data_IF_343951098698
#
_entry.id   IF_343951098698
#
_cell.length_a   1.000
_cell.length_b   1.000
_cell.length_c   1.000
_cell.angle_alpha   90.00
_cell.angle_beta   90.00
_cell.angle_gamma   90.00
#
_symmetry.space_group_name_H-M   'P 1'
#
loop_
_entity.id
_entity.type
_entity.pdbx_description
1 polymer ?
#
# COMPACT_ATOMS: atom_id res chain seq x y z
N UNK A 1 18.29 -8.88 -11.32
CA UNK A 1 18.21 -9.24 -9.80
C UNK A 1 17.35 -9.96 -9.95
N UNK A 2 17.50 -11.35 -9.26
CA UNK A 2 16.70 -12.24 -9.37
C UNK A 2 15.48 -12.14 -8.01
N UNK A 3 14.35 -12.44 -8.25
CA UNK A 3 13.64 -12.63 -6.98
C UNK A 3 13.90 -13.53 -6.30
N UNK A 4 12.96 -13.68 -4.69
CA UNK A 4 13.27 -14.36 -3.78
C UNK A 4 12.02 -14.71 -3.70
N UNK A 5 11.49 -15.80 -3.30
CA UNK A 5 9.95 -16.61 -3.00
C UNK A 5 9.52 -16.58 -1.63
N UNK A 6 8.93 -16.36 -1.35
CA UNK A 6 7.80 -16.67 0.58
C UNK A 6 6.63 -17.16 0.09
N UNK A 7 6.65 -18.36 0.54
CA UNK A 7 4.73 -18.80 0.45
C UNK A 7 3.93 -19.12 1.68
N UNK A 8 2.97 -18.39 1.75
CA UNK A 8 2.05 -18.29 2.82
C UNK A 8 0.80 -18.51 2.19
N UNK A 9 -0.37 -19.54 2.87
CA UNK A 9 -1.59 -19.62 2.87
C UNK A 9 -2.10 -19.68 1.13
N UNK A 10 -1.13 -20.39 0.10
CA UNK A 10 -1.56 -21.04 -1.19
C UNK A 10 -1.01 -19.69 -2.01
N UNK A 11 -0.46 -18.94 -1.87
CA UNK A 11 0.39 -17.64 -1.88
C UNK A 11 1.64 -17.71 -2.28
N UNK A 12 2.18 -17.23 -3.32
CA UNK A 12 3.53 -17.27 -3.47
C UNK A 12 3.73 -15.80 -3.67
N UNK A 13 5.28 -14.98 -2.47
CA UNK A 13 5.25 -13.87 -2.71
C UNK A 13 6.53 -14.04 -3.38
N UNK A 14 6.64 -12.82 -4.71
CA UNK A 14 7.71 -12.38 -4.66
C UNK A 14 8.56 -11.20 -4.06
N UNK A 15 10.24 -11.23 -4.05
CA UNK A 15 9.91 -10.19 -3.14
C UNK A 15 11.75 -9.89 -3.80
N UNK A 16 12.53 -8.90 -2.91
CA UNK A 16 13.84 -8.38 -3.42
C UNK A 16 14.24 -7.90 -1.86
N UNK A 17 15.91 -8.12 -1.70
CA UNK A 17 16.03 -7.70 -0.77
C UNK A 17 17.63 -7.38 -0.52
N UNK A 18 17.84 -6.32 -0.93
CA UNK A 18 19.22 -5.51 -1.86
C UNK A 18 19.88 -4.81 -0.83
N UNK A 19 21.09 -5.42 -0.74
CA UNK A 19 22.08 -3.54 -0.27
C UNK A 19 22.65 -4.10 1.29
N UNK A 20 22.80 -3.13 1.92
CA UNK A 20 23.39 -3.56 3.15
C UNK A 20 23.04 -2.39 4.15
N UNK A 21 22.58 -2.46 5.97
CA UNK A 21 23.14 -1.32 6.58
C UNK A 21 21.44 -1.10 6.87
N UNK A 22 20.76 -0.10 7.89
CA UNK A 22 19.70 -0.44 8.71
C UNK A 22 18.64 -0.65 7.34
N UNK A 23 17.69 -1.64 7.94
CA UNK A 23 16.58 -2.15 6.72
C UNK A 23 15.72 -1.14 6.56
N UNK A 24 14.65 -0.34 5.44
CA UNK A 24 13.82 -0.37 4.81
C UNK A 24 13.15 -0.90 3.57
N UNK A 25 11.79 -1.18 4.30
CA UNK A 25 10.91 -1.53 3.26
C UNK A 25 9.95 -0.86 2.47
N UNK A 26 9.62 -1.36 1.31
CA UNK A 26 8.07 -0.85 0.80
C UNK A 26 6.79 -2.00 0.65
N UNK A 27 5.93 -1.18 0.71
CA UNK A 27 4.28 -2.50 0.16
C UNK A 27 3.61 -1.21 -1.00
N UNK A 28 3.54 -1.67 -2.35
CA UNK A 28 2.58 -0.78 -3.13
C UNK A 28 1.08 -1.23 -3.25
N UNK A 29 0.15 0.09 -3.77
CA UNK A 29 -1.24 0.00 -4.09
C UNK A 29 -1.52 -1.24 -4.94
N UNK A 30 -2.77 -0.97 -3.94
CA UNK A 30 -4.10 -1.89 -5.07
C UNK A 30 -3.86 -1.76 -6.59
N UNK A 31 -3.81 -2.49 -7.46
CA UNK A 31 -3.62 -2.34 -9.12
C UNK A 31 -2.11 -2.35 -9.24
N UNK A 32 -1.05 -2.07 -8.56
CA UNK A 32 0.14 -1.79 -8.87
C UNK A 32 1.31 -2.99 -9.04
N UNK A 33 2.52 -2.69 -8.76
CA UNK A 33 3.24 -3.87 -8.58
C UNK A 33 4.58 -2.99 -8.41
N UNK A 34 5.97 -3.30 -7.52
CA UNK A 34 7.16 -2.65 -7.91
C UNK A 34 7.95 -1.87 -8.65
N UNK A 35 7.35 -2.94 -9.86
CA UNK A 35 7.64 -2.04 -11.25
C UNK A 35 6.78 -1.33 -11.64
N UNK A 36 5.13 -1.25 -11.33
CA UNK A 36 4.59 -0.22 -11.98
C UNK A 36 5.11 1.02 -10.97
N UNK A 37 4.91 1.02 -9.42
CA UNK A 37 5.79 2.23 -8.81
C UNK A 37 6.83 2.80 -9.27
N UNK A 38 7.85 2.25 -10.00
CA UNK A 38 9.27 2.80 -10.92
C UNK A 38 8.63 3.41 -11.64
N UNK A 39 7.78 2.88 -12.69
CA UNK A 39 7.39 3.60 -13.76
C UNK A 39 6.67 4.91 -13.45
N UNK A 40 5.77 4.83 -12.75
CA UNK A 40 4.78 6.02 -12.22
C UNK A 40 5.47 7.14 -11.51
N UNK A 41 6.80 6.75 -10.72
CA UNK A 41 7.99 7.69 -10.70
C UNK A 41 7.29 8.95 -9.69
N UNK A 42 6.31 8.69 -8.84
CA UNK A 42 5.78 9.53 -8.20
C UNK A 42 6.28 9.06 -6.01
N UNK A 43 6.54 8.22 -6.15
CA UNK A 43 7.24 7.48 -4.52
C UNK A 43 8.41 7.20 -5.10
N UNK A 44 10.20 7.27 -4.89
CA UNK A 44 11.01 6.53 -5.66
C UNK A 44 11.71 5.84 -4.22
N UNK A 45 11.13 4.98 -3.87
CA UNK A 45 11.34 3.65 -2.93
C UNK A 45 12.80 3.36 -3.52
N UNK A 46 13.57 3.27 -4.32
CA UNK A 46 14.63 2.69 -4.81
C UNK A 46 15.79 3.71 -4.33
N UNK A 47 15.91 5.33 -4.21
CA UNK A 47 16.77 6.47 -3.96
C UNK A 47 16.83 6.28 -2.29
N UNK A 48 15.06 5.75 -1.87
CA UNK A 48 15.44 5.82 -0.98
C UNK A 48 16.35 4.56 0.04
N UNK A 49 16.39 3.81 -0.71
CA UNK A 49 17.48 2.62 -0.46
C UNK A 49 18.66 2.78 -0.46
N UNK A 50 19.12 3.62 -0.87
CA UNK A 50 20.15 4.19 -1.60
C UNK A 50 21.02 3.76 -0.11
N UNK A 51 22.27 2.99 0.24
CA UNK A 51 22.94 2.83 1.27
C UNK A 51 22.36 2.21 2.60
N UNK A 52 20.94 1.34 1.99
CA UNK A 52 20.37 0.58 2.98
C UNK A 52 20.46 -0.87 2.55
N UNK A 53 20.02 -1.53 3.69
CA UNK A 53 19.09 -2.93 3.22
C UNK A 53 17.68 -2.48 2.70
N UNK A 54 17.48 -2.77 1.31
CA UNK A 54 16.06 -2.69 0.67
C UNK A 54 15.21 -3.49 0.45
N UNK A 55 13.68 -3.45 1.02
CA UNK A 55 13.12 -4.97 1.10
C UNK A 55 11.92 -4.26 0.20
N UNK A 56 11.80 -4.96 -0.63
CA UNK A 56 10.59 -4.46 -1.66
C UNK A 56 9.50 -5.79 -2.26
N UNK A 57 8.78 -6.02 -2.19
CA UNK A 57 7.83 -7.05 -2.90
C UNK A 57 6.62 -6.67 -3.12
N UNK A 58 6.03 -7.79 -4.51
CA UNK A 58 4.34 -7.56 -4.70
C UNK A 58 3.71 -8.14 -3.72
N UNK A 59 2.77 -7.37 -3.33
CA UNK A 59 1.84 -8.26 -2.80
C UNK A 59 1.17 -9.14 -3.45
N UNK A 60 0.59 -10.01 -2.15
CA UNK A 60 -0.16 -11.38 -2.53
C UNK A 60 -1.33 -11.11 -3.72
N UNK A 61 -0.77 -11.96 -5.30
CA UNK A 61 -1.92 -11.74 -6.69
C UNK A 61 -1.52 -10.67 -7.01
N UNK A 62 -0.61 -9.44 -6.94
CA UNK A 62 0.06 -8.67 -7.65
C UNK A 62 1.27 -9.30 -8.55
N UNK A 63 1.59 -8.14 -9.84
CA UNK A 63 2.98 -8.33 -10.29
C UNK A 63 3.38 -9.95 -10.39
N UNK A 64 4.42 -10.05 -10.13
CA UNK A 64 5.09 -11.77 -9.84
C UNK A 64 4.69 -12.57 -8.49
N UNK A 65 3.73 -11.96 -8.05
CA UNK A 65 2.95 -12.69 -6.92
C UNK A 65 2.16 -13.25 -6.86
N UNK A 66 1.72 -15.11 -6.93
CA UNK A 66 0.70 -15.41 -7.66
C UNK A 66 -0.41 -15.04 -5.85
N UNK A 67 -1.28 -15.80 -6.15
CA UNK A 67 -2.65 -15.71 -5.24
C UNK A 67 -3.92 -16.83 -5.79
N UNK A 68 -4.73 -16.69 -5.01
CA UNK A 68 -5.99 -17.95 -5.07
C UNK A 68 -7.51 -17.18 -5.39
N UNK A 69 -8.44 -17.39 -5.94
CA UNK A 69 -9.16 -16.67 -6.38
C UNK A 69 -10.26 -16.81 -5.18
N UNK A 70 -9.84 -16.55 -3.72
CA UNK A 70 -10.93 -16.35 -2.45
C UNK A 70 -10.57 -14.97 -1.90
N UNK A 71 -11.56 -13.73 -1.86
CA UNK A 71 -11.21 -13.06 -1.36
C UNK A 71 -11.20 -12.79 -0.01
N UNK A 72 -11.28 -13.49 1.03
CA UNK A 72 -10.52 -13.87 2.68
C UNK A 72 -9.34 -13.69 2.08
N UNK A 73 -8.57 -14.39 1.13
CA UNK A 73 -7.05 -14.09 1.38
C UNK A 73 -6.67 -12.95 0.93
N UNK A 74 -7.22 -12.06 0.64
CA UNK A 74 -7.05 -10.43 0.35
C UNK A 74 -7.46 -9.45 1.32
N UNK A 75 -7.79 -10.01 2.11
CA UNK A 75 -8.44 -8.90 3.85
C UNK A 75 -6.81 -8.25 4.11
N UNK A 76 -7.04 -6.90 4.98
CA UNK A 76 -5.95 -6.47 5.63
C UNK A 76 -5.18 -6.82 6.69
N UNK A 77 -6.26 -8.38 7.53
CA UNK A 77 -4.90 -9.02 8.30
C UNK A 77 -4.50 -9.99 7.33
N UNK A 78 -4.74 -10.46 6.45
CA UNK A 78 -4.03 -11.26 6.15
C UNK A 78 -2.59 -10.70 4.67
N UNK A 79 -3.00 -9.40 4.36
CA UNK A 79 -1.46 -9.19 3.83
C UNK A 79 -0.68 -8.48 4.92
N UNK A 80 -1.09 -7.98 6.11
CA UNK A 80 -0.50 -8.20 7.53
C UNK A 80 0.42 -9.24 7.62
N UNK A 81 -0.55 -10.04 7.49
CA UNK A 81 0.59 -11.38 7.84
C UNK A 81 1.09 -12.14 6.97
N UNK A 82 0.84 -10.95 6.22
CA UNK A 82 2.13 -11.86 4.91
C UNK A 82 3.22 -10.79 4.87
N UNK A 83 3.30 -9.66 5.20
CA UNK A 83 4.24 -8.73 5.76
C UNK A 83 5.22 -9.22 7.01
N UNK A 84 4.21 -9.59 8.27
CA UNK A 84 5.25 -9.68 8.80
C UNK A 84 5.88 -11.31 8.88
N UNK A 85 5.44 -12.46 8.06
CA UNK A 85 6.01 -13.49 7.35
C UNK A 85 7.34 -13.23 6.05
N UNK A 86 7.24 -12.58 5.67
CA UNK A 86 8.05 -11.52 5.28
C UNK A 86 9.48 -11.26 5.30
N UNK A 87 9.17 -10.48 6.85
CA UNK A 87 10.21 -9.94 7.21
C UNK A 87 11.14 -11.63 7.46
N UNK A 88 10.52 -12.42 8.34
CA UNK A 88 10.99 -13.56 8.19
C UNK A 88 11.63 -14.06 7.36
N UNK A 89 11.40 -14.91 6.39
CA UNK A 89 11.86 -14.76 5.34
C UNK A 89 12.97 -14.54 4.58
N UNK A 90 12.48 -13.07 4.64
CA UNK A 90 14.13 -12.09 4.32
C UNK A 90 15.22 -12.22 5.36
N UNK A 91 14.86 -12.81 6.44
CA UNK A 91 15.83 -12.50 7.43
C UNK A 91 16.12 -10.74 7.62
N UNK A 92 15.39 -10.22 8.08
CA UNK A 92 15.15 -9.08 8.74
C UNK A 92 14.84 -8.61 10.18
N UNK A 93 15.71 -9.44 11.08
CA UNK A 93 15.65 -9.38 12.34
C UNK A 93 15.53 -8.14 12.95
N UNK A 94 16.35 -7.28 12.33
CA UNK A 94 16.11 -5.66 12.74
C UNK A 94 15.17 -4.82 13.10
N UNK A 95 14.87 -4.24 13.73
CA UNK A 95 13.51 -3.09 13.09
C UNK A 95 13.50 -2.31 11.76
N UNK A 96 12.30 -2.17 10.92
CA UNK A 96 12.57 -2.01 9.40
C UNK A 96 12.12 -0.39 9.55
N UNK A 97 12.22 0.36 8.91
CA UNK A 97 11.66 1.34 8.64
C UNK A 97 10.99 1.26 7.30
N UNK A 98 9.31 1.14 7.26
CA UNK A 98 8.67 0.63 6.60
C UNK A 98 7.42 1.51 6.19
N UNK A 99 7.26 1.90 4.58
CA UNK A 99 6.53 2.79 3.88
C UNK A 99 5.79 1.80 3.16
N UNK A 100 4.06 2.06 3.42
CA UNK A 100 3.21 1.41 2.40
C UNK A 100 2.43 2.64 1.75
N UNK A 101 1.62 2.34 0.35
CA UNK A 101 0.88 2.96 -0.48
C UNK A 101 -0.51 2.21 -0.07
N UNK A 102 -1.86 3.03 0.46
CA UNK A 102 -3.13 3.00 0.16
C UNK A 102 -3.29 1.26 0.95
N UNK A 103 -3.53 0.31 0.32
CA UNK A 103 -3.32 -1.66 0.39
C UNK A 103 -1.90 -1.67 1.15
N UNK A 104 -1.37 -1.15 0.71
CA UNK A 104 0.15 -1.26 1.74
C UNK A 104 0.49 -0.70 2.89
N UNK A 105 -0.45 0.49 2.91
CA UNK A 105 -0.36 1.06 4.06
C UNK A 105 -1.60 0.05 5.44
N UNK A 106 -2.77 -0.70 4.50
CA UNK A 106 -3.36 -1.37 5.34
C UNK A 106 -2.50 -2.67 5.98
N UNK A 107 -1.71 -3.23 4.98
CA UNK A 107 -0.64 -4.53 5.43
C UNK A 107 0.64 -3.74 6.33
N UNK A 108 1.38 -2.74 6.48
CA UNK A 108 1.51 -1.78 7.30
C UNK A 108 1.39 -2.10 8.63
N UNK A 109 0.02 -1.24 8.62
CA UNK A 109 -0.54 -1.09 9.95
C UNK A 109 -1.05 -1.91 10.92
N UNK A 110 -1.64 -3.14 9.96
CA UNK A 110 -1.94 -4.84 10.95
C UNK A 110 -1.02 -5.66 11.16
N UNK A 111 0.02 -4.85 10.54
CA UNK A 111 1.54 -5.86 10.74
C UNK A 111 1.94 -4.72 12.28
N UNK A 112 1.85 -3.62 12.11
CA UNK A 112 2.44 -3.13 13.62
C UNK A 112 2.06 -2.86 14.60
N UNK A 113 0.55 -3.14 14.82
CA UNK A 113 -0.03 -3.58 16.01
C UNK A 113 0.03 -5.00 16.35
N UNK A 114 0.02 -5.80 15.30
CA UNK A 114 0.51 -6.99 15.65
C UNK A 114 1.86 -7.21 16.30
N UNK A 115 2.64 -6.78 15.69
CA UNK A 115 4.08 -6.66 16.23
C UNK A 115 5.03 -5.37 16.02
N UNK A 116 4.85 -4.13 17.42
CA UNK A 116 5.23 -3.09 16.94
C UNK A 116 6.66 -3.15 17.21
N UNK A 117 7.24 -3.83 17.71
CA UNK A 117 8.80 -4.51 17.89
C UNK A 117 9.56 -4.27 16.51
N UNK A 118 9.05 -4.93 15.50
CA UNK A 118 9.38 -5.10 13.87
C UNK A 118 9.43 -4.04 13.35
N UNK A 119 9.19 -2.47 13.64
CA UNK A 119 9.35 -1.46 13.01
C UNK A 119 9.67 0.05 13.53
N UNK A 120 10.87 0.24 13.05
CA UNK A 120 11.35 1.40 13.85
C UNK A 120 10.42 2.83 13.27
N UNK A 121 9.70 2.78 12.19
CA UNK A 121 9.04 4.27 11.97
C UNK A 121 8.46 3.34 10.86
N UNK A 122 6.83 4.30 10.48
CA UNK A 122 6.50 3.95 9.64
C UNK A 122 5.94 5.50 8.35
N UNK A 123 5.72 5.22 7.15
CA UNK A 123 5.17 5.91 6.08
C UNK A 123 4.10 5.90 5.81
N UNK A 124 2.99 6.21 5.73
CA UNK A 124 1.98 5.70 5.60
C UNK A 124 1.12 6.92 4.29
N UNK A 125 1.73 6.42 2.79
CA UNK A 125 1.14 6.91 2.06
C UNK A 125 -0.42 6.97 1.06
N UNK A 126 -1.27 7.71 1.46
CA UNK A 126 -2.79 8.14 1.03
C UNK A 126 -3.35 7.05 1.16
N UNK A 127 -3.67 6.54 2.79
CA UNK A 127 -4.32 5.77 3.75
C UNK A 127 -5.37 5.41 2.88
N UNK A 128 -5.84 4.17 2.89
CA UNK A 128 -7.19 3.89 2.24
C UNK A 128 -8.49 4.53 3.42
N UNK A 129 -9.80 4.68 2.89
CA UNK A 129 -11.13 4.97 3.47
C UNK A 129 -10.73 3.79 4.92
N UNK A 130 -11.33 3.83 5.75
CA UNK A 130 -11.10 3.26 7.22
C UNK A 130 -12.33 3.71 8.04
N UNK A 131 -13.02 3.06 8.64
CA UNK A 131 -14.21 3.17 9.66
C UNK A 131 -14.98 4.11 8.96
N UNK A 132 -15.86 4.96 9.40
CA UNK A 132 -17.14 5.86 9.15
C UNK A 132 -16.17 6.90 8.67
N UNK A 133 -14.98 7.20 8.69
CA UNK A 133 -14.61 8.39 8.09
C UNK A 133 -14.49 9.14 6.59
N UNK A 134 -14.96 8.27 5.93
CA UNK A 134 -14.90 8.97 4.52
C UNK A 134 -16.37 9.06 4.12
N UNK A 135 -16.60 9.00 3.00
CA UNK A 135 -17.55 8.53 2.10
C UNK A 135 -18.19 7.24 1.82
N UNK A 136 -19.02 7.07 2.00
CA UNK A 136 -20.03 5.41 2.24
C UNK A 136 -19.81 4.55 0.56
N UNK A 137 -19.05 5.76 -0.33
CA UNK A 137 -19.27 5.66 -1.73
C UNK A 137 -17.52 5.18 -2.32
N UNK A 138 -16.60 5.30 -1.03
CA UNK A 138 -15.18 5.31 -1.47
C UNK A 138 -15.11 3.53 -0.81
N UNK A 139 -15.88 3.08 0.52
CA UNK A 139 -15.58 1.76 0.61
C UNK A 139 -16.45 1.25 -0.39
N UNK A 140 -17.82 1.65 -1.13
CA UNK A 140 -19.03 0.72 -1.46
C UNK A 140 -18.19 0.46 -3.42
N UNK A 141 -17.36 1.66 -3.58
CA UNK A 141 -16.33 1.17 -4.98
C UNK A 141 -15.95 0.06 -4.95
N UNK A 142 -14.93 -0.40 -3.94
CA UNK A 142 -14.47 -1.59 -4.17
C UNK A 142 -15.48 -3.12 -4.65
N UNK A 143 -16.90 -2.93 -3.93
CA UNK A 143 -17.53 -3.92 -4.04
C UNK A 143 -18.26 -3.72 -5.61
N UNK A 144 -18.51 -2.46 -5.94
CA UNK A 144 -19.18 -2.46 -7.02
C UNK A 144 -18.30 -2.65 -8.11
N UNK A 145 -17.51 -1.85 -7.88
CA UNK A 145 -16.38 -2.47 -8.75
C UNK A 145 -16.36 -3.92 -9.06
N UNK A 146 -16.37 -5.03 -8.19
CA UNK A 146 -16.16 -6.12 -8.01
C UNK A 146 -17.38 -6.61 -8.79
N UNK A 147 -18.48 -6.51 -8.63
CA UNK A 147 -19.56 -6.77 -8.84
C UNK A 147 -19.37 -6.26 -10.52
N UNK A 148 -18.98 -5.28 -10.99
CA UNK A 148 -19.12 -4.67 -12.13
C UNK A 148 -17.84 -5.74 -13.25
N UNK A 149 -16.94 -6.20 -12.84
CA UNK A 149 -15.61 -7.21 -13.38
C UNK A 149 -16.82 -8.43 -13.87
N UNK A 150 -17.30 -8.87 -12.36
CA UNK A 150 -18.29 -10.13 -12.50
C UNK A 150 -19.37 -10.17 -13.87
N UNK A 151 -19.87 -8.75 -13.90
CA UNK A 151 -21.02 -8.67 -14.60
C UNK A 151 -20.68 -8.59 -16.16
N UNK A 152 -19.40 -7.82 -16.36
CA UNK A 152 -19.47 -7.19 -18.24
C UNK A 152 -17.69 -8.68 -18.30
N UNK A 153 -17.09 -9.07 -17.10
CA UNK A 153 -16.03 -9.57 -17.49
C UNK A 153 -14.82 -8.79 -17.47
N UNK A 154 -13.55 -9.19 -17.26
CA UNK A 154 -12.34 -8.52 -16.32
C UNK A 154 -11.59 -8.00 -17.82
N UNK A 155 -11.49 -8.76 -19.23
CA UNK A 155 -11.52 -7.57 -20.21
C UNK A 155 -12.16 -6.82 -20.33
N UNK A 156 -13.33 -6.60 -20.66
CA UNK A 156 -14.49 -5.48 -20.60
C UNK A 156 -13.96 -4.33 -19.51
N UNK A 157 -13.63 -4.93 -18.56
CA UNK A 157 -13.66 -4.02 -17.18
C UNK A 157 -12.31 -3.10 -17.74
N UNK A 158 -10.99 -4.21 -18.07
CA UNK A 158 -9.64 -3.42 -18.18
C UNK A 158 -9.59 -1.79 -18.94
N UNK A 159 -10.91 -2.44 -20.47
CA UNK A 159 -11.04 -1.14 -21.43
C UNK A 159 -11.79 -0.09 -20.90
N UNK A 160 -12.88 -0.56 -19.80
CA UNK A 160 -13.24 0.77 -19.43
C UNK A 160 -12.44 1.42 -18.34
N UNK A 161 -11.42 1.33 -17.92
CA UNK A 161 -10.43 1.24 -16.83
C UNK A 161 -9.82 2.42 -17.45
N UNK A 162 -8.79 1.61 -18.72
CA UNK A 162 -8.21 2.57 -19.47
C UNK A 162 -8.74 3.42 -20.31
N UNK A 163 -9.81 3.28 -20.46
CA UNK A 163 -10.68 4.84 -21.34
C UNK A 163 -10.71 5.89 -20.01
N UNK A 164 -10.98 5.64 -18.88
CA UNK A 164 -11.12 6.57 -17.75
C UNK A 164 -10.21 7.82 -17.73
N UNK A 165 -11.11 9.20 -17.78
CA UNK A 165 -9.72 10.22 -17.50
C UNK A 165 -9.08 10.21 -16.08
N UNK A 166 -7.78 10.18 -16.01
CA UNK A 166 -7.29 10.45 -14.91
C UNK A 166 -7.60 11.40 -13.95
N UNK A 167 -6.99 10.88 -12.64
CA UNK A 167 -7.80 11.36 -11.70
C UNK A 167 -7.16 13.22 -11.52
N UNK A 168 -7.93 14.26 -11.83
CA UNK A 168 -7.68 15.81 -12.00
C UNK A 168 -6.48 16.04 -11.52
N UNK A 169 -6.03 16.28 -10.17
CA UNK A 169 -4.41 15.78 -10.19
C UNK A 169 -3.01 15.75 -10.81
N UNK A 170 -3.41 14.68 -11.32
CA UNK A 170 -2.78 13.59 -12.33
C UNK A 170 -2.65 14.07 -13.79
N UNK A 171 -3.45 15.12 -14.64
CA UNK A 171 -4.39 15.38 -15.90
C UNK A 171 -3.05 15.76 -16.41
N UNK A 172 -2.14 16.39 -15.64
CA UNK A 172 -0.85 16.90 -16.58
C UNK A 172 0.28 15.85 -16.43
N UNK A 173 0.15 14.83 -15.95
CA UNK A 173 1.40 13.81 -15.05
C UNK A 173 1.48 13.19 -16.47
N UNK A 174 2.39 13.36 -17.35
CA UNK A 174 2.23 12.18 -18.45
C UNK A 174 2.58 10.95 -18.03
N UNK A 175 3.10 10.44 -16.67
CA UNK A 175 3.72 9.02 -16.34
C UNK A 175 2.59 8.20 -15.63
N UNK A 176 1.35 9.02 -15.25
CA UNK A 176 0.09 8.34 -14.92
C UNK A 176 -0.39 7.76 -15.15
N UNK A 177 -0.66 6.26 -14.64
CA UNK A 177 -0.41 4.90 -15.26
C UNK A 177 -1.03 3.44 -13.86
N UNK A 178 -2.32 3.69 -14.41
CA UNK A 178 -2.54 3.05 -12.80
C UNK A 178 -3.33 1.67 -13.86
N UNK A 179 -2.86 1.30 -14.97
CA UNK A 179 -3.32 -0.07 -15.39
C UNK A 179 -3.03 -1.15 -14.84
N UNK A 180 -4.01 -1.95 -14.21
CA UNK A 180 -3.76 -3.12 -12.74
C UNK A 180 -2.94 -4.50 -13.71
N UNK A 181 -1.65 -4.29 -12.28
CA UNK A 181 -1.20 -5.21 -12.38
C UNK A 181 -1.14 -6.94 -11.61
N UNK A 182 -2.64 -7.08 -12.11
CA UNK A 182 -3.15 -8.26 -11.27
C UNK A 182 -3.83 -9.36 -12.36
N UNK A 183 -4.12 -10.46 -12.20
CA UNK A 183 -4.50 -11.33 -13.16
C UNK A 183 -5.89 -11.36 -13.39
N UNK A 184 -6.41 -11.31 -14.34
CA UNK A 184 -7.88 -11.12 -14.84
C UNK A 184 -8.52 -12.35 -13.53
N UNK A 185 -8.48 -13.24 -13.27
CA UNK A 185 -9.20 -14.26 -12.13
C UNK A 185 -9.18 -13.81 -10.77
N UNK A 186 -7.85 -12.93 -10.35
CA UNK A 186 -7.75 -12.33 -8.89
C UNK A 186 -8.49 -10.81 -8.68
N UNK A 187 -8.81 -10.31 -9.95
CA UNK A 187 -9.05 -9.00 -9.77
C UNK A 187 -10.36 -8.55 -9.24
N UNK A 188 -11.88 -9.37 -9.43
CA UNK A 188 -12.71 -9.45 -7.94
C UNK A 188 -12.46 -9.50 -7.09
N UNK A 189 -12.14 -11.48 -6.99
CA UNK A 189 -11.40 -11.56 -5.25
C UNK A 189 -10.57 -10.80 -4.88
N UNK A 190 -9.86 -10.11 -5.44
CA UNK A 190 -8.96 -8.78 -4.15
C UNK A 190 -9.89 -7.61 -4.25
N UNK A 191 -10.26 -7.24 -5.17
CA UNK A 191 -11.52 -5.47 -4.66
C UNK A 191 -12.42 -6.17 -3.53
N UNK A 192 -13.13 -7.43 -3.56
CA UNK A 192 -13.99 -7.93 -2.49
C UNK A 192 -13.62 -8.30 -0.77
N UNK A 193 -12.12 -8.65 -0.61
CA UNK A 193 -11.18 -8.48 0.24
C UNK A 193 -11.15 -7.31 1.15
N UNK A 194 -10.57 -6.49 0.16
CA UNK A 194 -10.03 -4.93 0.09
C UNK A 194 -11.47 -4.40 1.05
N UNK A 195 -12.91 -4.56 0.32
CA UNK A 195 -13.80 -3.80 0.42
C UNK A 195 -14.58 -4.35 1.89
N UNK A 196 -14.33 -5.96 2.08
CA UNK A 196 -14.52 -6.39 3.69
C UNK A 196 -13.92 -5.99 4.54
N UNK A 197 -13.02 -5.22 4.39
CA UNK A 197 -11.97 -5.37 5.33
C UNK A 197 -11.88 -3.76 5.71
N UNK A 198 -11.23 -3.08 7.06
CA UNK A 198 -10.99 -2.31 7.82
C UNK A 198 -9.68 -2.06 8.51
N UNK A 199 -9.10 -0.81 8.47
CA UNK A 199 -7.69 0.10 9.55
C UNK A 199 -8.08 -1.16 10.86
N UNK A 200 -7.18 -0.90 11.57
CA UNK A 200 -6.93 -1.59 12.90
C UNK A 200 -7.64 -0.70 13.68
N UNK A 201 -8.29 -1.33 15.07
CA UNK A 201 -8.86 -0.27 15.98
C UNK A 201 -8.78 0.93 16.46
N UNK A 202 -9.49 1.91 16.19
CA UNK A 202 -8.89 3.02 17.17
C UNK A 202 -8.32 2.94 18.12
N UNK A 203 -8.39 1.89 19.06
CA UNK A 203 -7.62 1.38 20.44
C UNK A 203 -6.40 1.23 20.15
N UNK A 204 -6.48 -0.01 19.13
CA UNK A 204 -5.06 -0.50 18.97
C UNK A 204 -4.07 0.57 18.48
N UNK A 205 -4.59 1.63 17.18
CA UNK A 205 -3.68 2.46 16.79
C UNK A 205 -3.71 3.52 18.38
N UNK A 206 -4.35 3.88 19.44
CA UNK A 206 -4.12 4.84 20.09
C UNK A 206 -2.71 3.96 20.72
N UNK A 207 -2.27 3.01 20.93
CA UNK A 207 -1.79 2.37 21.37
C UNK A 207 -0.12 1.98 20.73
N UNK A 208 -0.24 2.75 19.30
CA UNK A 208 1.09 2.02 18.76
C UNK A 208 2.17 3.43 19.13
N UNK A 209 2.79 3.01 19.28
CA UNK A 209 4.24 3.78 19.66
C UNK A 209 5.54 4.22 18.49
N UNK A 210 5.16 4.05 17.49
CA UNK A 210 5.93 3.72 16.72
C UNK A 210 5.95 5.11 15.99
N UNK A 211 7.11 5.44 15.51
CA UNK A 211 6.73 7.30 14.71
C UNK A 211 6.38 6.98 13.57
N UNK A 212 5.33 7.81 13.07
CA UNK A 212 4.58 7.75 11.85
C UNK A 212 4.29 9.25 11.45
N UNK A 213 4.68 9.22 9.85
CA UNK A 213 4.66 9.82 8.88
C UNK A 213 3.43 9.64 8.22
N UNK A 214 2.38 10.67 7.75
CA UNK A 214 1.41 9.94 6.62
C UNK A 214 1.29 10.93 5.92
N UNK A 215 1.40 10.70 4.37
CA UNK A 215 0.81 11.62 3.14
C UNK A 215 -0.81 11.38 2.67
N UNK A 216 -0.74 12.05 2.27
CA UNK A 216 -2.12 12.32 1.99
C UNK A 216 -2.51 13.47 0.22
N UNK A 217 -3.69 13.48 -0.07
CA UNK A 217 -4.06 14.58 -1.27
C UNK A 217 -5.12 14.82 -0.93
N UNK A 218 -5.88 16.70 -1.19
CA UNK A 218 -6.78 17.14 -1.21
C UNK A 218 -7.83 16.41 -1.69
N UNK A 219 -7.60 15.77 -2.99
CA UNK A 219 -8.81 15.21 -4.00
C UNK A 219 -9.45 13.59 -4.05
N UNK A 220 -8.70 12.91 -3.64
CA UNK A 220 -8.35 11.58 -3.57
C UNK A 220 -9.65 10.65 -3.27
N UNK A 221 -10.61 10.47 -4.15
CA UNK A 221 -11.83 9.63 -4.22
C UNK A 221 -12.02 8.82 -3.03
N UNK A 222 -10.71 7.97 -3.14
CA UNK A 222 -10.88 6.61 -2.32
C UNK A 222 -10.13 6.51 -1.51
N UNK A 223 -8.99 7.71 -0.99
CA UNK A 223 -8.20 8.06 -0.12
C UNK A 223 -8.41 9.04 0.52
N UNK A 224 -9.76 9.48 1.42
CA UNK A 224 -10.05 10.67 2.16
C UNK A 224 -9.03 11.12 2.95
N UNK A 225 -8.59 12.82 3.31
CA UNK A 225 -8.33 13.50 3.94
C UNK A 225 -8.79 12.92 5.41
N UNK A 226 -9.72 13.13 5.16
CA UNK A 226 -10.17 12.56 7.01
C UNK A 226 -10.05 11.61 7.58
N UNK A 227 -9.72 10.41 6.91
CA UNK A 227 -8.74 9.03 7.15
C UNK A 227 -7.55 9.16 7.41
N UNK A 228 -6.92 9.85 6.99
CA UNK A 228 -5.65 10.20 7.48
C UNK A 228 -5.34 11.22 8.75
N UNK A 229 -6.46 12.43 8.99
CA UNK A 229 -6.26 13.14 9.79
C UNK A 229 -6.63 12.14 11.19
N UNK A 230 -7.79 11.54 10.77
CA UNK A 230 -8.30 10.58 12.27
C UNK A 230 -6.66 9.47 12.67
N UNK A 231 -6.01 8.88 12.10
CA UNK A 231 -5.16 7.99 11.93
C UNK A 231 -4.02 9.17 12.45
N UNK A 232 -3.72 10.50 11.64
CA UNK A 232 -2.55 11.91 12.78
C UNK A 232 -3.24 11.41 14.17
N UNK A 233 -4.35 12.10 14.63
CA UNK A 233 -4.99 12.09 15.90
C UNK A 233 -5.13 10.81 17.16
N UNK A 234 -5.20 9.78 15.87
CA UNK A 234 -5.31 8.24 16.61
C UNK A 234 -3.33 7.68 17.19
N UNK A 235 -2.48 7.91 16.07
CA UNK A 235 -1.50 7.52 16.68
C UNK A 235 -0.38 8.67 17.16
N UNK A 236 0.17 7.81 18.61
CA UNK A 236 0.81 9.19 19.35
C UNK A 236 1.90 9.94 18.34
N UNK A 237 1.98 11.15 18.10
CA UNK A 237 3.34 11.69 17.34
C UNK A 237 3.20 11.62 16.37
N UNK A 238 1.88 11.24 15.56
CA UNK A 238 2.35 10.92 13.75
C UNK A 238 1.95 12.41 12.97
N UNK A 239 2.46 12.50 12.05
CA UNK A 239 2.36 13.53 11.45
C UNK A 239 1.93 13.50 10.28
N UNK A 240 1.38 14.66 9.79
CA UNK A 240 0.65 14.41 8.54
C UNK A 240 0.51 15.78 7.43
N UNK A 241 0.99 15.04 6.27
CA UNK A 241 1.06 16.47 5.50
C UNK A 241 0.41 16.04 4.06
N UNK A 242 -0.68 16.92 3.60
CA UNK A 242 -1.66 17.14 2.77
C UNK A 242 -0.87 17.67 1.19
N UNK A 243 -0.94 17.09 0.07
CA UNK A 243 -0.64 17.81 -1.11
C UNK A 243 -1.69 18.38 -1.50
N UNK A 244 -1.72 19.20 -2.43
CA UNK A 244 -2.32 19.84 -3.53
C UNK A 244 -2.09 19.79 -4.72
N UNK A 245 -0.81 19.60 -5.03
CA UNK A 245 -0.39 19.42 -6.46
C UNK A 245 0.68 18.03 -6.56
N UNK A 246 0.25 17.52 -7.59
CA UNK A 246 1.90 16.29 -8.09
C UNK A 246 3.02 17.01 -7.85
N UNK A 247 3.03 18.40 -7.87
CA UNK A 247 4.98 18.88 -7.31
C UNK A 247 5.16 18.61 -5.63
N UNK A 248 4.00 18.91 -5.17
CA UNK A 248 3.78 18.46 -3.68
C UNK A 248 4.15 16.83 -3.12
N UNK A 249 3.72 16.35 -3.99
CA UNK A 249 3.53 14.69 -4.12
C UNK A 249 4.92 14.16 -4.56
N UNK A 250 5.61 14.69 -5.27
CA UNK A 250 7.37 15.00 -5.55
C UNK A 250 7.97 14.90 -4.52
N UNK A 251 7.57 15.87 -3.87
CA UNK A 251 8.44 16.31 -2.38
C UNK A 251 8.24 14.81 -1.50
N UNK A 252 7.32 14.13 -1.63
CA UNK A 252 7.63 12.65 -0.16
C UNK A 252 8.44 12.08 -0.03
N UNK A 253 9.29 11.33 -1.49
CA UNK A 253 10.65 10.63 -1.27
C UNK A 253 11.36 11.78 -0.33
N UNK A 254 11.82 12.88 -0.74
CA UNK A 254 13.06 13.53 0.12
C UNK A 254 12.40 13.79 1.85
N UNK A 255 11.25 14.30 1.86
CA UNK A 255 10.44 14.02 2.97
C UNK A 255 10.98 12.83 3.99
N UNK A 256 10.10 11.86 3.22
CA UNK A 256 10.04 10.48 3.65
C UNK A 256 11.78 10.13 4.05
N UNK A 257 12.83 10.52 3.16
CA UNK A 257 14.63 10.18 3.65
C UNK A 257 14.79 11.26 4.98
N UNK A 258 14.49 12.08 5.28
CA UNK A 258 14.45 13.03 6.14
C UNK A 258 14.23 12.39 7.19
N UNK A 259 12.70 11.80 7.43
CA UNK A 259 12.07 11.35 8.11
C UNK A 259 12.95 10.24 9.13
N UNK A 260 12.98 9.23 7.79
CA UNK A 260 14.00 7.93 8.36
C UNK A 260 15.49 7.86 8.33
N UNK A 261 15.93 9.02 8.25
CA UNK A 261 17.18 9.26 8.64
C UNK A 261 17.77 8.66 10.02
N UNK A 262 19.26 8.28 10.47
CA UNK A 262 19.36 8.10 11.49
C UNK A 262 19.37 9.37 12.39
#
# INVERSE_FOLDING_TARGET
>A
MSDSYFTRDGATIAYQYTGSGSPLGYAHGVFLSRDAVRRLGLFDFDQLGSGRGLLTYDQRGHGESTGRPEAADYTFDNVGADLLGLLDAASVDEPIDFAGSSYGVAAALRAAVTAPERFRRLVLLIPPVAWETGPDQARQWYTDTADRIEEIGPQAWRAEWAAAPPLPIFADYPKFDLTPQIPDELLAPILRGIGASDLPAPEELAELRVPTLIFTWETDPLHPVSTASRLRDLIPGAELEVARTVADIQTWTPRTAAFVSP
#
